data_IF_188036193566
#
_entry.id   IF_188036193566
#
_cell.length_a   1.000
_cell.length_b   1.000
_cell.length_c   1.000
_cell.angle_alpha   90.00
_cell.angle_beta   90.00
_cell.angle_gamma   90.00
#
_symmetry.space_group_name_H-M   'P 1'
#
loop_
_entity.id
_entity.type
_entity.pdbx_description
1 polymer ?
#
# COMPACT_ATOMS: atom_id res chain seq x y z
N UNK A 1 -9.19 -0.36 -6.77
CA UNK A 1 -7.70 -0.79 -6.52
C UNK A 1 -7.60 -1.72 -5.14
N UNK A 2 -7.10 -2.81 -5.80
CA UNK A 2 -6.67 -4.07 -4.58
C UNK A 2 -5.48 -3.55 -4.35
N UNK A 3 -4.93 -3.94 -3.05
CA UNK A 3 -4.37 -4.20 -2.14
C UNK A 3 -3.20 -5.84 -1.82
N UNK A 4 -2.22 -6.22 -1.99
CA UNK A 4 -1.93 -7.11 -1.73
C UNK A 4 -0.80 -6.94 -1.12
N UNK A 5 -0.63 -7.37 0.14
CA UNK A 5 0.25 -7.49 1.08
C UNK A 5 1.18 -8.40 1.36
N UNK A 6 2.68 -8.65 1.47
CA UNK A 6 3.08 -10.21 1.65
C UNK A 6 3.65 -9.46 3.22
N UNK A 7 3.57 -10.30 3.65
CA UNK A 7 4.16 -10.60 5.31
C UNK A 7 5.20 -11.21 5.41
N UNK A 8 6.65 -10.76 5.47
CA UNK A 8 7.91 -11.10 5.82
C UNK A 8 8.58 -10.66 7.06
N UNK A 9 9.55 -11.58 6.91
CA UNK A 9 10.93 -10.93 8.44
C UNK A 9 12.32 -11.25 7.48
N UNK A 10 13.19 -10.20 8.16
CA UNK A 10 14.02 -9.64 7.98
C UNK A 10 15.25 -10.79 7.18
N UNK A 11 15.52 -10.66 5.92
CA UNK A 11 16.63 -11.09 6.03
C UNK A 11 16.40 -12.54 5.13
N UNK A 12 15.46 -12.77 4.47
CA UNK A 12 15.27 -13.58 3.07
C UNK A 12 14.38 -12.47 1.96
N UNK A 13 15.69 -11.97 1.47
CA UNK A 13 15.40 -11.03 0.31
C UNK A 13 15.97 -12.14 -0.88
N UNK A 14 15.27 -13.02 -1.54
CA UNK A 14 15.30 -13.48 -2.42
C UNK A 14 14.39 -12.72 -3.78
N UNK A 15 15.29 -12.14 -4.75
CA UNK A 15 14.42 -11.18 -5.66
C UNK A 15 13.88 -12.54 -6.61
N UNK A 16 12.97 -12.94 -6.47
CA UNK A 16 12.01 -14.00 -7.26
C UNK A 16 10.70 -14.34 -6.84
N UNK A 17 9.71 -13.80 -7.37
CA UNK A 17 8.27 -13.99 -7.50
C UNK A 17 7.71 -15.09 -6.88
N UNK A 18 8.46 -16.00 -6.39
CA UNK A 18 8.31 -17.70 -6.47
C UNK A 18 8.14 -18.06 -4.44
N UNK A 19 8.72 -17.67 -3.68
CA UNK A 19 9.39 -17.54 -2.93
C UNK A 19 8.63 -16.98 -1.14
N UNK A 20 7.41 -16.28 -1.61
CA UNK A 20 6.77 -15.83 -0.09
C UNK A 20 6.00 -16.84 0.29
N UNK A 21 6.10 -16.92 1.79
CA UNK A 21 4.86 -18.44 2.53
C UNK A 21 3.74 -17.60 2.58
N UNK A 22 3.10 -18.22 1.93
CA UNK A 22 2.02 -17.22 1.59
C UNK A 22 0.71 -17.68 2.77
N UNK A 23 0.85 -16.74 3.58
CA UNK A 23 -0.32 -16.16 4.67
C UNK A 23 -1.28 -15.14 3.70
N UNK A 24 -1.67 -15.78 2.98
CA UNK A 24 -2.40 -14.32 1.84
C UNK A 24 -3.97 -13.96 2.57
N UNK A 25 -3.44 -12.58 3.47
CA UNK A 25 -4.80 -11.83 3.64
C UNK A 25 -4.90 -10.90 2.65
N UNK A 26 -5.37 -10.56 1.67
CA UNK A 26 -5.57 -9.07 0.63
C UNK A 26 -6.82 -8.73 1.11
N UNK A 27 -6.59 -7.54 1.13
CA UNK A 27 -7.73 -6.11 2.14
C UNK A 27 -8.26 -5.45 0.68
N UNK A 28 -9.31 -5.20 0.57
CA UNK A 28 -10.21 -4.16 -0.67
C UNK A 28 -10.82 -2.76 -0.32
N UNK A 29 -9.75 -2.12 -1.31
CA UNK A 29 -10.34 -0.55 -1.46
C UNK A 29 -10.10 0.32 -2.86
N UNK A 30 -11.48 0.58 -3.19
CA UNK A 30 -11.27 1.32 -4.34
C UNK A 30 -12.06 2.95 -4.73
N UNK A 31 -11.36 3.73 -5.50
CA UNK A 31 -12.38 4.06 -6.43
C UNK A 31 -11.31 4.73 -7.98
N UNK A 32 -9.67 4.41 -8.08
CA UNK A 32 -9.60 5.44 -9.02
C UNK A 32 -7.92 4.12 -10.15
N UNK A 33 -8.76 3.01 -10.92
CA UNK A 33 -7.98 2.77 -12.14
C UNK A 33 -6.21 2.20 -11.58
N UNK A 34 -5.80 1.88 -10.62
CA UNK A 34 -4.12 1.55 -10.85
C UNK A 34 -3.54 2.68 -10.11
N UNK A 35 -3.83 4.05 -9.45
CA UNK A 35 -3.06 4.81 -8.78
C UNK A 35 -3.99 5.48 -7.82
N UNK A 36 -3.69 5.71 -6.72
CA UNK A 36 -4.58 5.94 -5.46
C UNK A 36 -4.18 7.51 -5.39
N UNK A 37 -5.07 8.41 -5.29
CA UNK A 37 -4.66 9.81 -4.90
C UNK A 37 -5.22 10.98 -4.41
N UNK A 38 -5.01 11.09 -2.90
CA UNK A 38 -6.39 12.18 -2.33
C UNK A 38 -5.28 13.28 -2.38
N UNK A 39 -6.20 14.55 -3.23
CA UNK A 39 -5.14 15.83 -3.11
C UNK A 39 -6.32 16.63 -2.73
N UNK A 40 -5.98 18.15 -2.69
CA UNK A 40 -7.03 19.44 -2.15
C UNK A 40 -7.64 19.16 -3.36
N UNK A 41 -6.96 19.12 -4.64
CA UNK A 41 -8.03 19.33 -5.73
C UNK A 41 -8.76 18.26 -5.63
N UNK A 42 -9.06 16.85 -5.54
CA UNK A 42 -10.20 16.10 -5.40
C UNK A 42 -10.97 16.07 -4.24
N UNK A 43 -10.40 17.10 -2.96
CA UNK A 43 -11.43 17.30 -1.43
C UNK A 43 -12.10 18.37 -2.62
N UNK A 44 -12.06 19.11 -3.38
CA UNK A 44 -12.88 20.15 -4.05
C UNK A 44 -13.84 20.00 -4.80
N UNK A 45 -13.35 18.94 -5.59
CA UNK A 45 -14.15 18.43 -6.79
C UNK A 45 -15.35 17.22 -6.40
N UNK A 46 -14.31 16.31 -5.47
CA UNK A 46 -15.42 14.98 -4.91
C UNK A 46 -15.06 15.08 -3.62
N UNK A 47 -15.76 15.30 -3.10
CA UNK A 47 -15.48 15.49 -1.22
C UNK A 47 -15.73 14.33 -0.79
N UNK A 48 -16.61 13.43 -1.61
CA UNK A 48 -16.98 12.47 -0.65
C UNK A 48 -15.91 11.02 -1.78
N UNK A 49 -15.48 11.01 -2.76
CA UNK A 49 -14.35 10.59 -2.72
C UNK A 49 -12.84 10.67 -2.62
N UNK A 50 -12.99 11.70 -1.80
CA UNK A 50 -11.33 12.15 -0.98
C UNK A 50 -11.62 11.41 0.20
N UNK A 51 -13.10 11.65 0.62
CA UNK A 51 -13.38 11.18 2.43
C UNK A 51 -13.09 10.05 2.44
N UNK A 52 -13.75 8.97 1.24
CA UNK A 52 -13.79 7.55 1.04
C UNK A 52 -12.41 6.89 1.17
N UNK A 53 -11.78 8.17 0.06
CA UNK A 53 -10.46 7.84 -0.03
C UNK A 53 -9.42 7.79 1.08
N UNK A 54 -9.47 8.78 1.39
CA UNK A 54 -8.46 9.20 2.91
C UNK A 54 -9.06 8.19 4.22
N UNK A 55 -10.27 7.48 4.34
CA UNK A 55 -10.85 6.50 5.41
C UNK A 55 -10.06 5.15 4.68
N UNK A 56 -10.05 4.59 3.68
CA UNK A 56 -9.67 3.54 3.25
C UNK A 56 -7.84 2.88 3.69
N UNK A 57 -7.27 4.33 3.33
CA UNK A 57 -5.84 4.55 3.28
C UNK A 57 -6.14 4.49 4.96
N UNK A 58 -6.43 5.21 5.80
CA UNK A 58 -5.70 5.51 7.42
C UNK A 58 -6.56 4.17 8.12
N UNK A 59 -7.99 3.26 7.34
CA UNK A 59 -8.01 1.87 8.36
C UNK A 59 -7.20 0.85 7.78
N UNK A 60 -6.35 1.01 6.45
CA UNK A 60 -5.31 0.09 6.07
C UNK A 60 -4.19 0.31 6.92
N UNK A 61 -3.44 1.29 7.20
CA UNK A 61 -2.30 1.55 7.74
C UNK A 61 -2.89 1.68 9.15
N UNK A 62 -3.80 1.56 9.86
CA UNK A 62 -4.08 1.75 11.06
C UNK A 62 -4.07 -0.50 11.66
N UNK A 63 -4.65 -1.08 10.39
CA UNK A 63 -5.21 -2.56 10.44
C UNK A 63 -3.07 -2.76 10.45
N UNK A 64 -2.48 -2.58 9.58
CA UNK A 64 -1.29 -2.80 9.55
C UNK A 64 -0.21 -2.64 10.91
N UNK A 65 -0.65 -1.32 11.11
CA UNK A 65 -0.07 -0.77 12.63
C UNK A 65 -0.32 -1.42 13.76
N UNK A 66 -1.62 -2.39 13.91
CA UNK A 66 -1.87 -3.66 14.75
C UNK A 66 -1.77 -4.92 15.05
N UNK A 67 -0.90 -4.97 13.77
CA UNK A 67 -1.04 -6.57 12.94
C UNK A 67 0.58 -6.35 12.82
N UNK A 68 1.11 -5.82 12.64
CA UNK A 68 2.64 -5.92 12.26
C UNK A 68 3.44 -6.29 13.79
N UNK A 69 4.42 -6.61 13.97
CA UNK A 69 5.37 -6.90 15.15
C UNK A 69 6.50 -6.18 15.07
N UNK A 70 6.98 -5.76 16.14
CA UNK A 70 8.16 -5.24 15.79
C UNK A 70 9.08 -5.63 14.61
N UNK A 71 9.89 -5.49 13.76
CA UNK A 71 11.12 -6.33 13.29
C UNK A 71 10.32 -7.04 11.82
N UNK A 72 8.84 -6.80 11.76
CA UNK A 72 7.92 -6.93 10.77
C UNK A 72 7.84 -6.28 9.27
N UNK A 73 7.54 -6.88 8.33
CA UNK A 73 7.28 -5.19 7.40
C UNK A 73 6.93 -5.72 6.20
N UNK A 74 5.56 -5.19 5.92
CA UNK A 74 4.57 -5.45 4.86
C UNK A 74 4.99 -4.60 3.73
N UNK A 75 4.77 -5.51 2.12
CA UNK A 75 4.83 -4.29 1.17
C UNK A 75 3.68 -4.59 0.73
N UNK A 76 3.26 -3.37 0.13
CA UNK A 76 2.29 -2.75 -0.38
C UNK A 76 2.60 -2.71 -1.93
N UNK A 77 1.82 -3.11 -2.85
CA UNK A 77 1.62 -3.10 -4.07
C UNK A 77 0.23 -2.29 -4.98
N UNK A 78 0.14 -1.77 -5.60
CA UNK A 78 -0.50 -1.35 -6.87
C UNK A 78 -1.18 -2.56 -7.83
N UNK A 79 -2.52 -2.84 -7.91
CA UNK A 79 -2.87 -3.91 -8.44
C UNK A 79 -3.79 -3.54 -9.69
N UNK A 80 -4.21 -4.15 -10.93
CA UNK A 80 -5.24 -3.73 -11.52
C UNK A 80 -6.65 -3.77 -10.79
N UNK A 81 -7.69 -3.37 -11.33
CA UNK A 81 -9.52 -3.26 -10.70
C UNK A 81 -10.38 -4.66 -10.89
N UNK A 82 -9.91 -5.64 -11.76
CA UNK A 82 -10.24 -7.02 -11.75
C UNK A 82 -9.61 -8.06 -10.90
N UNK A 83 -8.52 -6.98 -10.01
CA UNK A 83 -8.00 -8.76 -9.20
C UNK A 83 -7.09 -9.51 -9.90
N UNK A 84 -6.65 -9.51 -11.54
CA UNK A 84 -6.03 -10.03 -12.46
C UNK A 84 -4.25 -10.37 -12.20
N UNK A 85 -3.79 -9.10 -10.95
CA UNK A 85 -2.49 -8.96 -10.08
C UNK A 85 -2.01 -7.73 -10.79
N UNK A 86 -0.64 -8.02 -11.09
CA UNK A 86 0.02 -6.51 -10.60
C UNK A 86 0.14 -6.27 -12.50
N UNK A 87 0.42 -4.74 -12.11
CA UNK A 87 0.71 -4.16 -13.51
C UNK A 87 1.37 -4.85 -14.45
N UNK A 88 1.56 -5.43 -15.65
CA UNK A 88 2.61 -5.80 -16.72
C UNK A 88 3.63 -5.05 -16.55
N UNK A 89 3.60 -3.90 -16.31
CA UNK A 89 5.01 -3.04 -16.17
C UNK A 89 5.83 -3.50 -14.88
N UNK A 90 7.37 -3.44 -14.81
CA UNK A 90 7.92 -3.94 -13.97
C UNK A 90 8.10 -2.23 -12.81
N UNK A 91 8.27 -2.86 -11.29
CA UNK A 91 8.63 -1.47 -10.61
C UNK A 91 9.57 -0.77 -11.05
N UNK A 92 8.90 0.66 -10.82
CA UNK A 92 10.24 1.23 -10.87
C UNK A 92 10.73 1.83 -9.41
N UNK A 93 11.91 1.11 -8.91
CA UNK A 93 13.02 1.62 -7.73
C UNK A 93 12.51 3.01 -7.40
N UNK A 94 13.04 4.18 -8.10
CA UNK A 94 12.65 5.38 -8.31
C UNK A 94 11.49 6.23 -7.40
N UNK A 95 10.50 5.03 -7.63
CA UNK A 95 8.91 5.80 -6.69
C UNK A 95 9.18 5.07 -5.47
N UNK A 96 10.03 3.80 -5.12
CA UNK A 96 9.94 3.04 -3.75
C UNK A 96 9.93 3.96 -2.53
N UNK A 97 9.04 3.62 -1.50
CA UNK A 97 8.74 4.53 -0.45
C UNK A 97 8.74 3.26 -0.03
N UNK A 98 9.58 4.05 1.93
CA UNK A 98 9.54 3.33 3.11
C UNK A 98 8.57 3.91 4.55
N UNK A 99 7.74 3.47 4.86
CA UNK A 99 6.85 3.95 5.72
C UNK A 99 6.98 3.57 7.00
N UNK A 100 6.99 4.25 8.08
CA UNK A 100 7.68 3.73 9.39
C UNK A 100 6.05 4.35 10.24
N UNK A 101 5.01 2.99 10.73
CA UNK A 101 3.55 3.27 10.58
C UNK A 101 3.65 3.86 11.88
N UNK A 102 4.40 3.94 12.95
CA UNK A 102 4.47 4.03 14.16
C UNK A 102 4.58 5.84 14.34
N UNK A 103 4.93 6.30 12.94
CA UNK A 103 5.45 8.03 13.15
C UNK A 103 4.80 8.52 12.07
N UNK A 104 4.07 7.61 10.86
CA UNK A 104 3.49 8.02 10.51
C UNK A 104 2.42 8.91 10.16
N UNK A 105 1.92 9.99 9.80
CA UNK A 105 0.61 10.59 9.83
C UNK A 105 -0.11 10.75 8.59
N UNK A 106 -1.05 10.36 8.15
CA UNK A 106 -1.55 10.45 6.87
C UNK A 106 -1.83 12.04 6.93
N UNK A 107 -1.07 12.71 5.81
CA UNK A 107 -1.47 14.41 5.52
C UNK A 107 -3.33 14.03 4.67
N UNK A 108 -3.19 15.34 4.45
CA UNK A 108 -4.13 15.98 3.53
C UNK A 108 -3.78 15.24 1.81
N UNK A 109 -2.90 15.09 1.57
CA UNK A 109 -2.50 14.79 0.34
C UNK A 109 -1.26 13.43 0.59
N UNK A 110 -1.86 12.49 -0.30
CA UNK A 110 -1.07 11.25 -0.47
C UNK A 110 -1.54 10.76 -2.25
N UNK A 111 -0.06 10.19 -2.41
CA UNK A 111 -0.39 9.65 -3.89
C UNK A 111 0.25 8.12 -3.91
N UNK A 112 -0.49 7.15 -4.47
CA UNK A 112 0.64 5.37 -4.84
C UNK A 112 0.74 5.75 -6.43
N UNK A 113 1.67 5.94 -6.68
CA UNK A 113 1.97 5.77 -8.39
C UNK A 113 1.59 4.41 -8.83
N UNK A 114 1.61 4.50 -9.81
CA UNK A 114 1.25 3.01 -10.64
C UNK A 114 3.37 2.49 -10.47
N UNK A 115 3.83 1.14 -10.60
CA UNK A 115 4.63 0.75 -10.64
C UNK A 115 5.81 1.60 -9.19
N UNK A 116 4.84 1.67 -8.26
CA UNK A 116 5.38 2.41 -7.42
C UNK A 116 5.30 1.02 -5.63
N UNK A 117 6.17 0.54 -5.26
CA UNK A 117 6.22 -0.43 -4.26
C UNK A 117 5.85 0.62 -3.22
N UNK A 118 5.14 0.31 -1.59
CA UNK A 118 5.36 1.23 -0.10
C UNK A 118 5.57 -0.17 0.20
N UNK A 119 7.33 -0.16 1.03
CA UNK A 119 7.00 -0.83 2.45
C UNK A 119 6.74 -0.14 3.38
N UNK A 120 5.84 -0.82 4.46
CA UNK A 120 5.29 -0.62 5.58
C UNK A 120 6.07 -1.34 6.69
N UNK A 121 6.77 -0.92 8.01
CA UNK A 121 7.38 -1.59 8.87
C UNK A 121 7.05 -0.58 10.12
N UNK A 122 7.74 -1.53 11.40
CA UNK A 122 7.37 -0.90 12.53
C UNK A 122 8.93 -1.02 13.55
N UNK A 123 9.22 0.18 13.61
CA UNK A 123 10.38 0.39 14.31
C UNK A 123 10.04 -0.02 15.83
N UNK A 124 11.26 -0.62 16.41
CA UNK A 124 11.45 -0.78 18.18
C UNK A 124 11.30 0.37 18.88
#
# INVERSE_FOLDING_TARGET
>A
MFYEYYKSKPGRYQHNSQKYDRSRDSYHADPNLGSYRISRELRERAPTSYATGKKCVTELFAYLNRHLEPGEEAELFACWADNSGRFPEPRNPELDLVLELNTFELGEEFEWKQQQDIRVKISI
#
